data_IF_591011307424
#
_entry.id   IF_591011307424
#
_cell.length_a   1.000
_cell.length_b   1.000
_cell.length_c   1.000
_cell.angle_alpha   90.00
_cell.angle_beta   90.00
_cell.angle_gamma   90.00
#
_symmetry.space_group_name_H-M   'P 1'
#
loop_
_entity.id
_entity.type
_entity.pdbx_description
1 polymer ?
#
# COMPACT_ATOMS: atom_id res chain seq x y z
N UNK A 1 14.29 -22.84 3.47
CA UNK A 1 14.17 -21.07 3.63
C UNK A 1 14.48 -20.12 3.21
N UNK A 2 13.91 -19.85 2.44
CA UNK A 2 14.77 -18.19 1.65
C UNK A 2 15.75 -17.52 2.38
N UNK A 3 16.80 -17.09 2.18
CA UNK A 3 18.08 -16.50 2.75
C UNK A 3 17.99 -15.81 2.86
N UNK A 4 16.50 -15.22 2.95
CA UNK A 4 15.88 -13.49 3.21
C UNK A 4 15.05 -13.25 4.23
N UNK A 5 14.24 -14.86 4.44
CA UNK A 5 13.95 -14.93 6.39
C UNK A 5 14.75 -15.19 6.94
N UNK A 6 16.23 -15.85 6.88
CA UNK A 6 17.26 -16.43 7.47
C UNK A 6 17.99 -14.85 7.61
N UNK A 7 18.46 -13.98 6.64
CA UNK A 7 18.99 -12.59 7.70
C UNK A 7 17.98 -11.53 8.00
N UNK A 8 16.65 -11.49 7.69
CA UNK A 8 16.05 -10.64 8.65
C UNK A 8 15.45 -11.21 9.70
N UNK A 9 15.40 -12.56 10.32
CA UNK A 9 15.33 -13.04 11.64
C UNK A 9 16.92 -12.67 12.70
N UNK A 10 17.80 -11.83 12.12
CA UNK A 10 18.99 -11.80 12.64
C UNK A 10 18.45 -10.74 13.69
N UNK A 11 17.77 -9.93 14.05
CA UNK A 11 16.93 -9.49 15.05
C UNK A 11 16.70 -10.37 16.23
N UNK A 12 16.42 -11.27 15.74
CA UNK A 12 15.63 -12.98 16.34
C UNK A 12 13.96 -12.40 16.22
N UNK A 13 13.45 -14.10 16.94
CA UNK A 13 12.24 -14.01 16.53
C UNK A 13 11.49 -13.18 17.87
N UNK A 14 12.46 -12.50 18.79
CA UNK A 14 12.17 -11.31 19.67
C UNK A 14 11.78 -9.66 19.17
N UNK A 15 11.93 -9.63 18.24
CA UNK A 15 11.64 -8.25 17.37
C UNK A 15 10.40 -8.50 17.16
N UNK A 16 10.19 -9.55 16.20
CA UNK A 16 8.81 -9.60 15.87
C UNK A 16 7.86 -10.15 16.68
N UNK A 17 7.83 -10.26 18.20
CA UNK A 17 7.44 -11.03 19.50
C UNK A 17 6.92 -9.83 19.92
N UNK A 18 7.88 -8.33 19.65
CA UNK A 18 7.52 -7.43 20.27
C UNK A 18 7.16 -6.30 19.63
N UNK A 19 6.02 -6.69 18.40
CA UNK A 19 5.52 -5.40 17.49
C UNK A 19 4.94 -4.16 18.21
N UNK A 20 5.61 -2.90 18.22
CA UNK A 20 5.24 -2.26 19.51
C UNK A 20 3.56 -1.92 19.05
N UNK A 21 2.79 -1.92 17.61
CA UNK A 21 1.49 -1.94 16.97
C UNK A 21 0.46 -2.53 17.72
N UNK A 22 0.80 -3.46 18.60
CA UNK A 22 -0.01 -4.69 18.96
C UNK A 22 0.17 -4.10 20.56
N UNK A 23 1.06 -3.67 20.87
CA UNK A 23 0.60 -2.41 22.36
C UNK A 23 -0.42 -1.57 22.25
N UNK A 24 0.08 -0.86 21.28
CA UNK A 24 -0.79 0.26 20.77
C UNK A 24 -2.58 -0.30 20.67
N UNK A 25 -3.00 -1.45 20.13
CA UNK A 25 -3.86 -1.67 20.10
C UNK A 25 -4.28 -2.46 20.98
N UNK A 26 -3.31 -2.47 21.94
CA UNK A 26 -4.17 -3.18 23.39
C UNK A 26 -4.74 -2.64 24.14
N UNK A 27 -3.70 -1.35 24.16
CA UNK A 27 -4.11 -0.10 24.98
C UNK A 27 -5.36 0.64 24.12
N UNK A 28 -5.63 0.87 22.99
CA UNK A 28 -7.05 1.37 22.39
C UNK A 28 -8.31 0.30 23.24
N UNK A 29 -8.09 -0.78 22.96
CA UNK A 29 -8.98 -2.23 23.05
C UNK A 29 -9.28 -1.87 24.65
N UNK A 30 -8.25 -1.49 25.36
CA UNK A 30 -8.68 -1.60 27.01
C UNK A 30 -9.68 -0.44 27.23
N UNK A 31 -8.94 0.67 26.42
CA UNK A 31 -9.55 2.21 26.52
C UNK A 31 -11.37 2.21 26.02
N UNK A 32 -11.40 1.74 24.97
CA UNK A 32 -12.61 1.46 24.51
C UNK A 32 -13.88 0.10 25.02
N UNK A 33 -13.37 -0.47 25.80
CA UNK A 33 -13.97 -1.71 26.36
C UNK A 33 -13.78 -1.13 27.87
N UNK A 34 -15.18 -1.03 28.24
CA UNK A 34 -15.16 -0.83 30.37
C UNK A 34 -15.64 -2.23 30.58
N UNK A 35 -15.98 -2.09 31.61
CA UNK A 35 -16.43 -3.33 32.74
C UNK A 35 -15.78 -4.55 32.33
N UNK A 36 -16.16 -5.47 31.99
CA UNK A 36 -15.32 -7.27 32.21
C UNK A 36 -15.08 -7.28 31.18
N UNK A 37 -14.43 -6.46 29.93
CA UNK A 37 -14.05 -6.70 28.67
C UNK A 37 -12.83 -5.86 28.84
N UNK A 38 -12.62 -4.51 29.56
CA UNK A 38 -11.60 -3.82 29.66
C UNK A 38 -10.63 -4.70 30.42
N UNK A 39 -9.25 -3.98 30.62
CA UNK A 39 -8.86 -4.24 31.18
C UNK A 39 -7.37 -5.40 31.18
N UNK A 40 -7.70 -6.11 29.70
CA UNK A 40 -7.15 -6.84 28.97
C UNK A 40 -5.50 -6.94 29.14
N UNK A 41 -4.70 -8.06 29.10
CA UNK A 41 -3.38 -8.07 29.40
C UNK A 41 -2.69 -8.82 27.70
N UNK A 42 -3.74 -9.10 26.65
CA UNK A 42 -3.47 -9.49 25.62
C UNK A 42 -4.96 -9.66 25.30
N UNK A 43 -4.68 -9.95 23.41
CA UNK A 43 -5.97 -10.73 22.48
C UNK A 43 -5.43 -11.47 21.98
N UNK A 44 -6.32 -12.23 20.99
CA UNK A 44 -6.19 -13.37 20.06
C UNK A 44 -5.77 -12.40 18.51
N UNK A 45 -5.05 -13.64 18.42
CA UNK A 45 -4.22 -12.63 16.70
C UNK A 45 -5.68 -12.41 15.80
N UNK A 46 -6.43 -13.04 15.54
CA UNK A 46 -7.91 -12.92 15.03
C UNK A 46 -8.33 -11.77 15.00
N UNK A 47 -8.33 -11.14 16.20
CA UNK A 47 -8.67 -9.41 16.39
C UNK A 47 -8.27 -8.59 15.84
N UNK A 48 -7.36 -8.76 15.48
CA UNK A 48 -6.39 -7.69 14.26
C UNK A 48 -6.96 -7.41 13.26
N UNK A 49 -7.89 -8.65 12.43
CA UNK A 49 -8.62 -8.57 10.86
C UNK A 49 -10.17 -7.72 11.60
N UNK A 50 -10.56 -7.69 13.25
CA UNK A 50 -11.62 -7.38 13.25
C UNK A 50 -11.63 -5.58 13.44
N UNK A 51 -10.57 -5.22 13.55
CA UNK A 51 -10.67 -3.33 13.28
C UNK A 51 -11.16 -2.37 12.44
N UNK A 52 -10.90 -3.21 11.14
CA UNK A 52 -11.82 -2.66 10.04
C UNK A 52 -13.81 -2.67 10.24
N UNK A 53 -13.88 -3.72 11.28
CA UNK A 53 -15.61 -3.47 11.28
C UNK A 53 -16.05 -2.80 12.48
N UNK A 54 -14.78 -1.97 12.57
CA UNK A 54 -15.91 -1.35 13.84
C UNK A 54 -15.55 0.37 13.30
N UNK A 55 -16.60 0.93 13.33
CA UNK A 55 -16.99 2.17 12.89
C UNK A 55 -16.94 3.22 13.48
N UNK A 56 -16.34 4.19 12.68
CA UNK A 56 -16.66 5.29 13.48
C UNK A 56 -18.19 5.88 13.86
N UNK A 57 -18.40 6.65 15.06
CA UNK A 57 -19.79 7.20 15.10
C UNK A 57 -20.17 8.61 14.26
N UNK A 58 -18.96 9.28 14.33
CA UNK A 58 -18.66 10.95 13.26
C UNK A 58 -18.74 10.28 12.04
N UNK A 59 -20.00 11.25 11.55
CA UNK A 59 -20.50 11.31 9.96
C UNK A 59 -20.36 10.57 9.20
N UNK A 60 -19.05 9.88 9.00
CA UNK A 60 -17.96 9.52 7.79
C UNK A 60 -18.07 7.67 8.09
N UNK A 61 -19.57 6.92 7.71
CA UNK A 61 -19.94 5.72 8.13
C UNK A 61 -18.61 4.80 7.19
N UNK A 62 -17.43 5.52 6.44
CA UNK A 62 -15.99 4.75 5.81
C UNK A 62 -15.31 4.32 7.30
N UNK A 63 -14.98 5.46 8.11
CA UNK A 63 -14.36 5.18 8.95
C UNK A 63 -13.84 4.28 9.66
N UNK A 64 -13.04 3.75 10.35
CA UNK A 64 -13.37 2.82 10.82
C UNK A 64 -11.95 2.99 12.23
N UNK A 65 -12.30 2.20 13.48
CA UNK A 65 -10.88 1.95 14.36
C UNK A 65 -9.80 1.49 13.65
N UNK A 66 -9.58 1.06 12.61
CA UNK A 66 -8.22 0.81 11.92
C UNK A 66 -8.02 2.17 10.85
N UNK A 67 -8.99 3.08 10.45
CA UNK A 67 -8.12 4.33 9.84
C UNK A 67 -7.74 4.88 10.99
N UNK A 68 -8.03 5.24 12.31
CA UNK A 68 -7.90 5.43 13.28
C UNK A 68 -6.71 5.42 13.80
N UNK A 69 -6.33 3.98 14.47
CA UNK A 69 -4.92 3.66 14.10
C UNK A 69 -3.72 3.98 13.18
N UNK A 70 -4.31 3.91 11.93
CA UNK A 70 -3.11 4.35 11.37
C UNK A 70 -2.78 5.74 11.53
N UNK A 71 -3.95 6.66 11.94
CA UNK A 71 -3.85 8.40 11.85
C UNK A 71 -2.45 8.38 13.60
N UNK A 72 -3.31 7.80 14.40
CA UNK A 72 -2.53 7.47 15.86
C UNK A 72 -0.93 7.04 15.63
N UNK A 73 -0.55 6.13 15.08
CA UNK A 73 0.53 5.10 14.88
C UNK A 73 1.46 6.88 13.82
N UNK A 74 1.02 7.15 12.88
CA UNK A 74 1.68 8.23 11.69
C UNK A 74 1.88 9.38 13.13
N UNK A 75 0.68 9.85 13.42
CA UNK A 75 1.05 10.99 14.39
C UNK A 75 1.96 10.87 15.60
N UNK A 76 1.62 10.04 16.26
CA UNK A 76 2.40 9.76 17.88
C UNK A 76 3.70 8.74 18.05
N UNK A 77 3.46 7.56 16.86
CA UNK A 77 4.65 6.54 16.94
C UNK A 77 5.05 6.34 15.46
N UNK A 78 5.80 7.59 14.87
CA UNK A 78 6.03 7.55 13.37
C UNK A 78 7.10 6.36 13.16
N UNK A 79 8.07 5.68 14.12
CA UNK A 79 8.56 5.00 14.36
C UNK A 79 8.30 3.52 14.20
N UNK A 80 6.25 3.02 14.76
CA UNK A 80 5.72 2.28 14.38
C UNK A 80 5.14 2.38 13.09
N UNK A 81 5.19 2.69 12.41
CA UNK A 81 4.17 3.19 11.33
C UNK A 81 4.57 2.23 9.90
N UNK A 82 6.50 1.75 9.93
CA UNK A 82 7.09 1.02 9.01
C UNK A 82 6.72 -0.29 9.03
N UNK A 83 6.36 -0.80 10.09
CA UNK A 83 5.88 -2.57 10.05
C UNK A 83 5.34 -3.18 9.46
N UNK A 84 4.60 -2.65 7.81
CA UNK A 84 4.05 -3.51 7.27
C UNK A 84 5.19 -3.99 6.42
N UNK A 85 6.13 -3.44 5.93
CA UNK A 85 7.37 -3.41 4.95
C UNK A 85 8.09 -4.87 6.08
N UNK A 86 8.34 -4.58 7.29
CA UNK A 86 8.93 -5.65 8.38
C UNK A 86 7.88 -6.53 8.04
N UNK A 87 6.97 -6.64 8.07
CA UNK A 87 6.12 -8.14 7.65
C UNK A 87 6.09 -8.51 6.61
N UNK A 88 6.48 -7.98 5.35
CA UNK A 88 6.48 -8.34 4.20
C UNK A 88 7.36 -10.08 3.62
N UNK A 89 8.17 -10.36 4.28
CA UNK A 89 8.64 -11.74 4.37
C UNK A 89 8.33 -12.66 4.80
N UNK A 90 6.93 -12.56 5.82
CA UNK A 90 5.68 -13.18 5.90
C UNK A 90 5.25 -14.13 5.29
N UNK A 91 5.04 -13.52 3.73
CA UNK A 91 4.11 -13.86 2.71
C UNK A 91 4.80 -14.86 2.39
N UNK A 92 5.95 -15.43 2.23
CA UNK A 92 6.27 -16.63 1.67
C UNK A 92 6.51 -17.44 2.63
N UNK A 93 6.44 -17.11 4.09
CA UNK A 93 5.86 -18.02 4.86
C UNK A 93 4.67 -18.55 5.07
N UNK A 94 3.86 -17.75 4.71
CA UNK A 94 2.12 -17.97 4.68
C UNK A 94 2.20 -19.29 3.70
N UNK A 95 2.72 -19.43 2.43
CA UNK A 95 2.50 -20.12 1.61
C UNK A 95 3.52 -21.50 1.65
N UNK A 96 3.97 -21.71 2.87
CA UNK A 96 4.56 -23.44 3.25
C UNK A 96 3.30 -24.22 4.07
N UNK A 97 3.84 -24.84 3.43
CA UNK A 97 3.02 -26.30 4.06
C UNK A 97 4.38 -27.38 4.80
N UNK A 98 4.13 -27.47 5.86
CA UNK A 98 4.51 -28.26 6.99
C UNK A 98 4.45 -29.87 6.61
N UNK A 99 3.27 -30.31 6.32
CA UNK A 99 2.72 -31.60 5.85
C UNK A 99 3.81 -31.75 4.82
N UNK A 100 3.21 -31.04 3.83
CA UNK A 100 4.36 -31.08 2.06
C UNK A 100 5.99 -31.28 2.46
N UNK A 101 6.23 -30.14 2.92
CA UNK A 101 7.90 -30.39 3.63
C UNK A 101 8.12 -31.76 4.33
N UNK A 102 7.61 -32.03 5.45
CA UNK A 102 8.06 -33.17 5.67
C UNK A 102 8.27 -34.44 4.51
N UNK A 103 6.45 -34.32 4.04
CA UNK A 103 6.67 -35.60 2.76
C UNK A 103 7.86 -35.76 2.24
N UNK A 104 7.90 -34.32 1.18
CA UNK A 104 9.24 -34.11 0.46
C UNK A 104 10.62 -34.74 0.80
N UNK A 105 10.76 -34.04 2.51
CA UNK A 105 12.25 -34.68 3.09
C UNK A 105 12.38 -36.49 3.36
N UNK A 106 10.71 -36.70 3.26
CA UNK A 106 10.93 -38.14 3.67
C UNK A 106 11.11 -38.98 2.38
N UNK A 107 10.35 -38.23 1.05
CA UNK A 107 10.77 -39.29 -0.47
C UNK A 107 12.43 -38.66 -1.07
N UNK A 108 13.19 -37.50 -0.36
CA UNK A 108 14.77 -37.29 -0.22
C UNK A 108 15.61 -38.60 -0.29
N UNK A 109 15.03 -38.56 1.35
CA UNK A 109 15.92 -39.69 2.06
C UNK A 109 15.58 -41.26 1.47
N UNK A 110 14.32 -41.51 1.49
CA UNK A 110 13.40 -42.96 1.06
C UNK A 110 15.18 -43.03 -0.55
N UNK A 111 14.94 -42.30 -1.58
CA UNK A 111 15.18 -41.96 -2.52
C UNK A 111 16.94 -42.34 -2.21
N UNK A 112 17.23 -41.33 -1.46
CA UNK A 112 18.98 -41.84 -1.15
C UNK A 112 19.12 -42.95 -0.54
N UNK A 113 18.67 -43.11 0.23
CA UNK A 113 18.47 -44.97 0.79
C UNK A 113 18.56 -45.75 -0.19
N UNK A 114 17.39 -45.80 -1.12
CA UNK A 114 17.61 -46.91 -2.13
C UNK A 114 18.93 -47.09 -3.28
N UNK A 115 19.23 -45.72 -3.16
CA UNK A 115 20.82 -45.53 -3.70
C UNK A 115 21.91 -46.63 -3.42
N UNK A 116 22.20 -46.06 -1.53
CA UNK A 116 23.40 -46.78 -1.21
C UNK A 116 22.71 -48.13 -0.99
N UNK A 117 21.63 -48.85 -1.11
CA UNK A 117 21.59 -50.21 -1.03
C UNK A 117 21.76 -50.57 -2.37
N UNK A 118 21.57 -49.66 -3.73
CA UNK A 118 21.97 -50.31 -5.30
C UNK A 118 23.86 -50.50 -5.37
N UNK A 119 24.26 -49.50 -4.29
CA UNK A 119 25.82 -49.31 -4.31
C UNK A 119 26.60 -50.11 -3.55
N UNK A 120 25.61 -50.93 -1.87
CA UNK A 120 26.23 -51.66 -1.54
C UNK A 120 25.85 -53.55 -2.14
N UNK A 121 24.98 -53.54 -3.49
CA UNK A 121 24.62 -54.70 -3.94
C UNK A 121 25.35 -54.85 -5.34
N UNK A 122 25.85 -53.71 -5.53
CA UNK A 122 26.85 -53.49 -6.87
C UNK A 122 28.29 -53.79 -6.28
N UNK A 123 28.44 -53.25 -5.29
CA UNK A 123 29.56 -53.40 -4.64
C UNK A 123 29.94 -55.31 -4.60
N UNK A 124 29.03 -56.05 -3.64
CA UNK A 124 29.19 -57.29 -2.88
C UNK A 124 29.31 -57.91 -4.62
N UNK A 125 28.76 -57.42 -5.35
CA UNK A 125 28.76 -58.53 -7.04
C UNK A 125 29.74 -58.84 -7.61
N UNK A 126 30.03 -60.12 -8.00
CA UNK A 126 31.66 -60.50 -7.86
C UNK A 126 31.23 -61.03 -9.47
N UNK A 127 30.10 -60.64 -10.07
CA UNK A 127 29.53 -61.12 -11.75
C UNK A 127 30.19 -59.70 -12.71
N UNK A 128 31.08 -60.37 -13.20
CA UNK A 128 31.34 -59.59 -15.09
C UNK A 128 30.59 -58.52 -15.23
N UNK A 129 31.15 -57.59 -14.63
CA UNK A 129 31.23 -55.73 -14.60
C UNK A 129 31.66 -55.69 -16.44
N UNK A 130 31.21 -54.97 -17.03
CA UNK A 130 31.54 -54.68 -18.19
C UNK A 130 32.84 -53.69 -18.08
N UNK A 131 34.06 -53.78 -19.47
CA UNK A 131 35.08 -53.35 -18.81
C UNK A 131 34.66 -51.63 -18.65
N UNK A 132 33.87 -50.86 -19.45
CA UNK A 132 33.41 -49.59 -19.67
C UNK A 132 32.37 -49.33 -18.32
N UNK A 133 31.99 -49.95 -17.10
CA UNK A 133 30.78 -49.79 -16.04
C UNK A 133 31.28 -49.11 -15.30
N UNK A 134 31.11 -47.17 -15.20
CA UNK A 134 31.59 -46.47 -14.52
C UNK A 134 30.25 -45.83 -13.32
N UNK A 135 29.22 -47.07 -13.24
CA UNK A 135 28.07 -46.74 -12.59
C UNK A 135 28.38 -46.75 -10.80
N UNK A 136 29.08 -47.15 -9.92
CA UNK A 136 29.63 -47.70 -8.36
C UNK A 136 30.32 -46.11 -8.55
N UNK A 137 31.79 -45.85 -9.15
CA UNK A 137 32.61 -44.63 -9.23
C UNK A 137 31.61 -42.75 -8.78
N UNK A 138 30.91 -43.22 -10.09
CA UNK A 138 30.18 -41.97 -10.18
C UNK A 138 28.91 -41.84 -9.20
N UNK A 139 28.21 -42.94 -9.15
CA UNK A 139 27.58 -42.85 -8.26
C UNK A 139 27.66 -42.67 -6.46
N UNK A 140 28.71 -43.26 -6.41
CA UNK A 140 29.36 -43.17 -5.03
C UNK A 140 29.77 -41.68 -4.51
N UNK A 141 30.31 -40.83 -5.50
CA UNK A 141 30.78 -39.77 -5.33
C UNK A 141 29.36 -38.54 -4.93
N UNK A 142 27.90 -38.73 -6.13
CA UNK A 142 26.91 -38.48 -6.04
C UNK A 142 25.97 -38.84 -4.50
N UNK A 143 26.44 -39.93 -4.07
CA UNK A 143 25.57 -40.90 -2.62
C UNK A 143 26.60 -39.58 -1.62
N UNK A 144 27.99 -39.60 -1.82
CA UNK A 144 27.95 -39.16 -0.51
C UNK A 144 28.11 -37.34 -0.24
N UNK A 145 27.79 -36.59 -1.28
CA UNK A 145 27.35 -35.31 -1.67
C UNK A 145 25.58 -35.06 -0.94
N UNK A 146 25.20 -36.33 -1.84
CA UNK A 146 23.84 -36.26 -1.59
C UNK A 146 23.25 -36.31 -0.11
N UNK A 147 24.02 -37.29 0.75
CA UNK A 147 24.17 -37.68 1.97
C UNK A 147 24.44 -36.25 2.90
N UNK A 148 25.57 -35.73 2.44
CA UNK A 148 25.66 -34.17 3.21
C UNK A 148 24.58 -33.30 3.25
N UNK A 149 24.14 -33.42 2.11
CA UNK A 149 23.31 -32.08 1.73
C UNK A 149 21.57 -32.54 2.70
N UNK A 150 21.37 -34.03 2.16
CA UNK A 150 20.22 -34.27 2.53
C UNK A 150 20.22 -34.44 4.49
N UNK A 151 21.65 -34.67 5.46
CA UNK A 151 21.34 -34.18 6.46
C UNK A 151 21.52 -32.69 6.82
N UNK A 152 22.10 -31.76 5.92
CA UNK A 152 22.30 -30.64 5.85
C UNK A 152 20.72 -30.13 6.02
N UNK A 153 19.69 -30.58 5.08
CA UNK A 153 18.41 -30.25 4.60
C UNK A 153 17.03 -30.96 5.40
N UNK A 154 17.44 -31.59 6.27
CA UNK A 154 17.00 -32.41 7.37
C UNK A 154 17.28 -31.28 8.80
N UNK A 155 18.29 -30.97 9.13
CA UNK A 155 18.68 -30.14 9.96
C UNK A 155 18.36 -28.57 10.23
N UNK A 156 18.32 -27.99 9.15
CA UNK A 156 17.55 -27.18 8.38
C UNK A 156 16.10 -27.27 8.48
N UNK A 157 15.19 -28.23 8.34
CA UNK A 157 14.01 -28.64 8.51
C UNK A 157 13.34 -28.34 9.45
N UNK A 158 13.97 -28.91 10.46
CA UNK A 158 14.11 -29.48 12.21
C UNK A 158 14.16 -27.48 12.90
N UNK A 159 14.69 -27.07 12.19
CA UNK A 159 15.57 -25.56 12.96
C UNK A 159 14.22 -24.71 12.52
N UNK A 160 13.28 -24.53 10.92
CA UNK A 160 12.67 -23.97 10.89
C UNK A 160 11.18 -24.23 11.61
N UNK A 161 11.00 -25.18 11.50
CA UNK A 161 9.56 -26.29 12.47
C UNK A 161 9.81 -25.52 13.58
N UNK A 162 10.94 -25.69 14.35
CA UNK A 162 10.98 -25.15 15.84
C UNK A 162 10.84 -23.75 15.96
N UNK A 163 11.71 -22.77 15.20
CA UNK A 163 11.07 -21.31 15.09
C UNK A 163 9.91 -21.17 14.63
N UNK A 164 8.90 -22.25 14.08
CA UNK A 164 7.17 -21.51 13.69
C UNK A 164 6.76 -21.96 14.85
N UNK A 165 7.04 -23.00 15.90
CA UNK A 165 6.41 -23.45 16.85
C UNK A 165 6.69 -22.55 17.79
N UNK A 166 7.72 -21.91 18.44
CA UNK A 166 8.10 -20.84 18.85
C UNK A 166 7.69 -19.72 18.58
N UNK A 167 7.34 -19.21 17.34
CA UNK A 167 7.14 -18.38 16.97
C UNK A 167 4.99 -18.30 17.16
N UNK A 168 4.35 -19.58 17.50
CA UNK A 168 2.87 -19.28 17.63
C UNK A 168 2.84 -19.91 19.17
N UNK A 169 3.72 -19.83 19.68
CA UNK A 169 3.51 -20.15 21.24
C UNK A 169 3.62 -18.93 21.92
N UNK A 170 5.00 -17.65 21.34
CA UNK A 170 5.02 -16.75 22.00
C UNK A 170 3.70 -15.94 21.63
N UNK A 171 2.75 -15.92 21.02
CA UNK A 171 1.64 -15.10 20.36
C UNK A 171 0.07 -15.71 21.16
N UNK A 172 0.69 -17.09 22.01
CA UNK A 172 0.02 -17.72 22.97
C UNK A 172 -1.28 -18.19 21.86
N UNK A 173 -0.86 -18.63 20.59
CA UNK A 173 -1.32 -19.93 19.89
C UNK A 173 -0.80 -21.20 20.03
N UNK A 174 -1.76 -22.33 19.67
CA UNK A 174 -1.17 -23.66 19.85
C UNK A 174 -0.60 -24.02 18.66
N UNK A 175 0.70 -24.53 18.53
CA UNK A 175 2.04 -25.30 17.70
C UNK A 175 1.07 -26.39 17.14
N UNK A 176 0.18 -26.99 17.44
CA UNK A 176 -0.22 -28.23 17.35
C UNK A 176 -1.36 -28.23 16.31
N UNK A 177 -2.16 -26.79 16.27
CA UNK A 177 -3.50 -26.59 15.07
C UNK A 177 -2.87 -25.44 14.44
N UNK A 178 -2.02 -25.04 14.87
CA UNK A 178 -1.58 -23.42 14.05
C UNK A 178 -0.82 -24.26 12.69
N UNK A 179 -1.51 -23.68 11.57
CA UNK A 179 -0.39 -23.98 10.17
C UNK A 179 0.17 -22.46 10.00
N UNK A 180 1.77 -22.68 9.35
CA UNK A 180 1.91 -21.26 9.05
C UNK A 180 1.06 -20.51 7.71
N UNK A 181 0.21 -20.72 6.99
CA UNK A 181 -0.68 -20.40 5.83
C UNK A 181 -1.65 -19.82 7.01
N UNK A 182 -2.26 -19.93 7.90
CA UNK A 182 -3.60 -19.56 8.74
C UNK A 182 -2.57 -18.29 9.66
N UNK A 183 -1.34 -18.54 10.43
CA UNK A 183 -1.33 -17.61 11.77
C UNK A 183 -0.02 -16.75 10.61
N UNK A 184 1.03 -17.15 9.82
CA UNK A 184 1.16 -15.81 8.97
C UNK A 184 0.62 -15.24 8.27
N UNK A 185 -0.98 -15.94 7.90
CA UNK A 185 -1.82 -14.93 6.97
C UNK A 185 -2.61 -13.72 7.29
N UNK A 186 -2.74 -14.13 8.86
CA UNK A 186 -3.45 -13.02 10.06
C UNK A 186 -2.47 -11.71 9.68
N UNK A 187 -1.02 -11.53 9.94
CA UNK A 187 -0.18 -10.72 9.85
C UNK A 187 -0.43 -10.11 8.48
N UNK A 188 -0.56 -10.93 7.60
CA UNK A 188 -0.36 -10.67 6.02
C UNK A 188 -1.54 -9.48 5.71
N UNK A 189 -3.01 -10.09 6.02
CA UNK A 189 -4.16 -9.59 5.78
C UNK A 189 -3.78 -8.12 6.92
N UNK A 190 -3.54 -8.27 8.11
CA UNK A 190 -3.29 -7.15 8.88
C UNK A 190 -2.71 -5.88 7.85
N UNK A 191 -1.63 -6.41 7.74
CA UNK A 191 -0.28 -5.51 7.13
C UNK A 191 -1.32 -4.88 6.08
N UNK A 192 -1.68 -5.16 5.27
CA UNK A 192 -2.51 -5.22 4.15
C UNK A 192 -3.60 -4.37 3.90
N UNK A 193 -4.67 -4.54 5.08
CA UNK A 193 -5.50 -3.63 5.78
C UNK A 193 -4.73 -2.34 6.13
N UNK A 194 -4.02 -2.43 7.11
CA UNK A 194 -3.20 -1.31 7.30
C UNK A 194 -2.53 -0.20 6.08
N UNK A 195 -1.77 -0.73 5.57
CA UNK A 195 -1.74 -0.01 4.13
C UNK A 195 -2.81 0.60 3.46
N UNK A 196 -3.63 -0.35 3.19
CA UNK A 196 -4.81 0.31 2.61
C UNK A 196 -5.86 1.57 3.12
N UNK A 197 -5.90 1.62 4.53
CA UNK A 197 -6.31 2.02 5.24
C UNK A 197 -6.16 3.48 5.70
N UNK A 198 -4.10 3.56 5.50
CA UNK A 198 -3.16 4.76 5.48
C UNK A 198 -3.22 5.16 3.76
N UNK A 199 -3.62 4.58 2.96
CA UNK A 199 -3.82 5.35 1.49
C UNK A 199 -5.34 6.13 1.40
N UNK A 200 -6.49 5.16 1.99
CA UNK A 200 -7.83 5.68 2.29
C UNK A 200 -7.68 6.66 2.66
N UNK A 201 -6.78 7.24 4.42
CA UNK A 201 -6.70 8.40 4.84
C UNK A 201 -5.93 9.31 4.51
N UNK A 202 -4.82 9.15 3.59
CA UNK A 202 -4.15 10.20 2.76
C UNK A 202 -5.19 10.71 1.43
N UNK A 203 -5.83 9.85 0.27
CA UNK A 203 -6.67 10.36 -0.30
C UNK A 203 -7.93 11.49 0.65
N UNK A 204 -8.64 11.17 1.33
CA UNK A 204 -9.53 12.38 2.70
C UNK A 204 -8.36 13.53 2.43
N UNK A 205 -7.46 13.47 2.94
CA UNK A 205 -6.70 14.90 3.30
C UNK A 205 -6.43 15.63 2.00
N UNK A 206 -5.96 14.93 1.07
CA UNK A 206 -5.54 15.31 0.07
C UNK A 206 -7.08 15.79 -0.79
N UNK A 207 -8.14 15.40 -0.60
CA UNK A 207 -9.40 15.86 -1.19
C UNK A 207 -9.66 17.35 -0.54
N UNK A 208 -9.68 17.14 0.77
CA UNK A 208 -10.19 18.11 1.81
C UNK A 208 -9.16 19.33 1.31
N UNK A 209 -8.26 18.94 0.84
CA UNK A 209 -6.32 19.83 0.80
C UNK A 209 -6.98 20.84 -0.41
N UNK A 210 -7.63 19.81 -1.64
CA UNK A 210 -7.93 20.50 -2.88
C UNK A 210 -9.55 21.51 -2.68
N UNK A 211 -10.14 20.99 -1.99
CA UNK A 211 -11.40 21.84 -2.12
C UNK A 211 -11.30 22.75 -0.95
N UNK A 212 -10.47 23.01 -0.24
CA UNK A 212 -10.32 23.87 0.91
C UNK A 212 -9.48 25.25 -0.38
N UNK A 213 -8.53 24.70 -1.70
CA UNK A 213 -7.90 25.33 -2.86
C UNK A 213 -8.76 25.96 -3.51
N UNK A 214 -9.84 25.41 -3.98
CA UNK A 214 -10.87 25.80 -4.60
C UNK A 214 -12.11 26.60 -4.03
N UNK A 215 -12.29 26.76 -2.64
CA UNK A 215 -13.38 27.58 -2.17
C UNK A 215 -12.01 28.84 -1.98
N UNK A 216 -10.86 28.95 -1.40
CA UNK A 216 -10.03 30.04 -1.46
C UNK A 216 -9.87 30.58 -2.71
N UNK A 217 -9.52 30.03 -4.24
CA UNK A 217 -9.75 30.82 -5.22
C UNK A 217 -11.37 31.60 -5.40
N UNK A 218 -12.12 30.60 -5.34
CA UNK A 218 -13.62 31.50 -5.27
C UNK A 218 -13.52 32.43 -4.72
N UNK A 219 -13.59 32.61 -3.08
CA UNK A 219 -13.50 33.88 -2.89
C UNK A 219 -12.91 34.86 -2.78
N UNK A 220 -11.61 34.75 -3.77
CA UNK A 220 -10.85 35.49 -4.18
C UNK A 220 -11.35 35.93 -5.32
N UNK A 221 -11.87 35.51 -5.99
CA UNK A 221 -12.58 35.86 -7.30
C UNK A 221 -13.41 36.48 -6.85
N UNK A 222 -14.28 36.34 -6.06
CA UNK A 222 -15.50 37.39 -5.42
C UNK A 222 -15.32 38.32 -4.69
N UNK A 223 -14.08 38.55 -3.98
CA UNK A 223 -13.60 39.88 -3.46
C UNK A 223 -13.04 40.66 -4.80
N UNK A 224 -12.12 40.56 -5.88
CA UNK A 224 -11.68 40.93 -7.15
C UNK A 224 -13.25 41.13 -7.76
N UNK A 225 -13.84 40.78 -8.12
CA UNK A 225 -15.44 41.08 -8.42
C UNK A 225 -15.86 41.76 -7.93
N UNK A 226 -16.09 42.24 -6.55
CA UNK A 226 -16.80 43.32 -5.90
C UNK A 226 -15.89 44.59 -5.85
N UNK A 227 -14.42 44.24 -6.03
CA UNK A 227 -14.02 45.47 -5.44
C UNK A 227 -14.08 46.06 -7.33
N UNK A 228 -13.89 45.41 -8.29
CA UNK A 228 -13.94 46.13 -9.59
C UNK A 228 -15.60 46.69 -9.82
N UNK A 229 -16.80 46.45 -8.77
CA UNK A 229 -17.66 46.80 -9.25
C UNK A 229 -17.83 48.45 -8.35
N UNK A 230 -17.08 48.25 -7.14
CA UNK A 230 -16.90 49.41 -6.58
C UNK A 230 -16.51 50.66 -6.90
N UNK A 231 -15.45 50.36 -7.24
CA UNK A 231 -14.23 51.04 -8.05
C UNK A 231 -15.24 51.49 -9.68
N UNK A 232 -15.81 50.58 -10.65
CA UNK A 232 -16.46 51.49 -11.45
C UNK A 232 -18.10 52.21 -11.39
N UNK A 233 -18.54 51.79 -10.22
CA UNK A 233 -19.72 53.12 -9.38
C UNK A 233 -18.80 54.59 -8.93
N UNK A 234 -17.60 54.30 -8.52
CA UNK A 234 -17.17 55.35 -8.14
C UNK A 234 -16.41 56.52 -9.08
N UNK A 235 -16.37 55.71 -10.28
CA UNK A 235 -16.06 56.43 -12.03
C UNK A 235 -16.99 56.91 -11.98
N UNK A 236 -18.54 56.93 -11.62
CA UNK A 236 -19.52 57.35 -12.41
C UNK A 236 -20.19 58.26 -10.96
N UNK A 237 -19.51 59.22 -10.79
CA UNK A 237 -20.22 60.45 -9.78
C UNK A 237 -20.87 61.49 -10.57
N UNK A 238 -22.50 62.28 -10.24
CA UNK A 238 -22.74 63.02 -11.09
C UNK A 238 -22.47 64.51 -10.90
N UNK A 239 -22.11 65.02 -12.12
CA UNK A 239 -21.85 66.32 -11.94
C UNK A 239 -22.79 67.15 -12.10
N UNK A 240 -23.24 67.34 -10.56
CA UNK A 240 -23.70 69.24 -10.28
C UNK A 240 -25.28 69.94 -11.62
N UNK A 241 -26.24 69.65 -10.91
CA UNK A 241 -27.11 70.98 -11.37
C UNK A 241 -27.69 70.95 -12.47
N UNK A 242 -29.08 71.19 -12.52
CA UNK A 242 -29.76 72.12 -13.34
C UNK A 242 -31.04 71.30 -14.60
N UNK A 243 -31.79 71.53 -14.08
CA UNK A 243 -33.41 71.95 -14.96
C UNK A 243 -33.55 69.93 -15.87
N UNK A 244 -35.09 70.16 -15.53
CA UNK A 244 -35.84 68.79 -16.12
C UNK A 244 -35.32 68.69 -17.83
N UNK A 245 -35.22 67.96 -18.39
CA UNK A 245 -35.66 67.04 -19.37
C UNK A 245 -35.32 65.43 -19.59
N UNK A 246 -36.39 65.00 -20.06
CA UNK A 246 -36.10 63.63 -19.92
C UNK A 246 -35.73 63.68 -21.27
N UNK A 247 -34.41 62.18 -21.29
CA UNK A 247 -33.43 62.22 -21.90
C UNK A 247 -32.91 60.54 -22.39
N UNK A 248 -33.89 59.77 -23.35
CA UNK A 248 -33.89 58.92 -23.63
C UNK A 248 -32.30 58.57 -24.85
N UNK A 249 -31.38 58.74 -23.18
CA UNK A 249 -29.87 58.78 -24.17
C UNK A 249 -28.63 58.02 -23.74
N UNK A 250 -29.00 57.21 -22.69
CA UNK A 250 -28.13 56.40 -22.14
C UNK A 250 -28.14 55.01 -23.03
N UNK A 251 -28.81 54.61 -23.74
CA UNK A 251 -28.89 53.80 -24.12
C UNK A 251 -28.04 53.15 -25.68
N UNK A 252 -28.50 54.95 -26.45
CA UNK A 252 -27.80 55.05 -27.66
C UNK A 252 -26.29 55.51 -27.27
N UNK A 253 -25.70 56.20 -26.27
CA UNK A 253 -24.22 56.42 -25.73
C UNK A 253 -23.57 54.92 -25.66
N UNK A 254 -24.18 54.13 -25.50
CA UNK A 254 -24.02 52.58 -24.76
C UNK A 254 -23.58 51.89 -26.64
N UNK A 255 -24.53 52.39 -26.98
CA UNK A 255 -24.60 51.06 -28.46
C UNK A 255 -23.68 52.49 -29.13
N UNK A 256 -23.43 53.61 -29.29
CA UNK A 256 -22.22 54.44 -29.76
C UNK A 256 -20.76 54.11 -29.56
N UNK A 257 -20.81 54.01 -27.90
CA UNK A 257 -19.51 53.70 -27.58
C UNK A 257 -19.07 51.73 -28.08
N UNK A 258 -20.20 50.54 -28.13
CA UNK A 258 -19.80 49.85 -28.62
C UNK A 258 -19.48 49.60 -30.62
N UNK A 259 -20.12 50.69 -31.14
CA UNK A 259 -19.68 50.56 -32.59
C UNK A 259 -18.73 51.40 -32.75
N UNK A 260 -18.25 52.58 -32.05
CA UNK A 260 -16.95 52.60 -31.91
C UNK A 260 -15.64 52.27 -31.47
N UNK A 261 -15.59 51.39 -31.01
CA UNK A 261 -14.91 50.33 -30.57
C UNK A 261 -14.32 50.61 -29.26
N UNK A 262 -14.96 51.63 -28.65
CA UNK A 262 -14.47 52.33 -26.97
C UNK A 262 -14.58 51.73 -26.03
N UNK A 263 -15.31 50.86 -26.51
CA UNK A 263 -16.10 49.70 -24.85
C UNK A 263 -15.21 48.76 -24.82
N UNK A 264 -14.50 48.62 -25.99
CA UNK A 264 -12.75 47.36 -25.83
C UNK A 264 -11.62 48.38 -25.52
N UNK A 265 -11.04 48.39 -24.66
CA UNK A 265 -9.33 48.86 -24.67
C UNK A 265 -8.90 49.00 -25.75
N UNK A 266 -8.42 49.90 -25.55
CA UNK A 266 -6.82 50.06 -26.64
C UNK A 266 -6.37 48.94 -26.88
N UNK A 267 -6.72 48.32 -27.85
CA UNK A 267 -5.51 46.97 -28.45
C UNK A 267 -5.89 45.97 -29.52
N UNK A 268 -7.62 46.86 -30.28
CA UNK A 268 -7.72 46.51 -31.51
C UNK A 268 -7.77 47.81 -32.18
N UNK A 269 -6.67 46.80 -33.51
CA UNK A 269 -5.92 47.86 -34.48
C UNK A 269 -6.89 46.80 -35.68
N UNK A 270 -7.78 47.46 -36.17
CA UNK A 270 -8.70 46.84 -37.67
C UNK A 270 -7.45 47.25 -38.64
N UNK A 271 -6.99 46.41 -39.05
CA UNK A 271 -6.40 46.72 -40.45
C UNK A 271 -7.41 46.99 -41.68
N UNK A 272 -7.27 47.75 -41.96
CA UNK A 272 -8.21 47.60 -43.56
C UNK A 272 -7.37 46.76 -44.53
N UNK A 273 -8.51 46.46 -45.43
CA UNK A 273 -8.45 45.29 -46.78
C UNK A 273 -7.64 46.00 -47.88
N UNK A 274 -6.90 45.62 -48.61
CA UNK A 274 -6.39 46.03 -50.02
C UNK A 274 -7.04 45.08 -50.73
N UNK A 275 -7.99 45.31 -51.40
CA UNK A 275 -8.32 44.42 -52.57
C UNK A 275 -7.42 44.48 -53.88
N UNK A 276 -7.21 42.94 -54.54
CA UNK A 276 -7.04 42.86 -55.70
C UNK A 276 -6.16 42.33 -55.93
N UNK A 277 -5.51 40.76 -56.57
CA UNK A 277 -5.94 40.35 -57.78
C UNK A 277 -5.50 39.09 -57.72
N UNK A 278 -6.06 38.11 -58.60
CA UNK A 278 -6.68 36.48 -59.54
C UNK A 278 -4.94 35.96 -58.92
N UNK A 279 -5.38 34.62 -59.00
CA UNK A 279 -5.72 33.17 -59.31
C UNK A 279 -4.44 32.18 -59.26
N UNK A 280 -5.02 31.02 -59.33
CA UNK A 280 -5.44 29.73 -59.60
C UNK A 280 -4.36 28.76 -58.30
N UNK A 281 -5.57 27.79 -58.50
CA UNK A 281 -5.38 26.28 -57.66
C UNK A 281 -4.40 25.61 -58.86
N UNK A 282 -3.86 24.62 -58.45
CA UNK A 282 -4.23 23.45 -57.06
C UNK A 282 -2.93 23.10 -56.75
N UNK A 283 -2.42 21.72 -55.99
CA UNK A 283 -2.84 20.71 -55.85
C UNK A 283 -1.77 20.11 -54.73
N UNK A 284 -2.57 18.81 -54.19
CA UNK A 284 -2.18 17.48 -52.87
C UNK A 284 -0.43 17.33 -53.15
N UNK A 285 -0.36 17.00 -51.78
CA UNK A 285 0.78 16.67 -51.56
C UNK A 285 0.40 15.97 -50.18
#
# INVERSE_FOLDING_TARGET
MPADLKVRLRGGLSDFVRMPVLQIILALGNIMNTGQRGGAYGFKLESLLKLGDTKSTLSNRKHTLLHYLVDLVQLKFPETAGFPEELAPLESGAKVSIPALRQTLVHVRTGLKKIGTLLESSAASKGGRKADDHFVPIMREFYLESEARCKALDESAKKAIAGFEQAVAAYAEDPKTATPEEFFGIFCRFAQSFQQAAAENEAIIAKAAEEAKKEEQRRQREEQRTKRKKEGEIAVSPTTAGSAAEQEGGFDDLISAIRSGKAFGQDFKPGRPACGKKAKSPTVG
#
